data_IF_528940862989
#
_entry.id   IF_528940862989
#
_cell.length_a   1.000
_cell.length_b   1.000
_cell.length_c   1.000
_cell.angle_alpha   90.00
_cell.angle_beta   90.00
_cell.angle_gamma   90.00
#
_symmetry.space_group_name_H-M   'P 1'
#
loop_
_entity.id
_entity.type
_entity.pdbx_description
1 polymer ?
#
# COMPACT_ATOMS: atom_id res chain seq x y z
N UNK A 1 -5.78 -4.01 15.83
CA UNK A 1 -6.26 -2.64 15.41
C UNK A 1 -7.39 -3.35 14.05
N UNK A 2 -8.64 -2.95 13.94
CA UNK A 2 -9.02 -2.99 12.68
C UNK A 2 -8.55 -2.88 11.21
N UNK A 3 -9.31 -2.81 10.02
CA UNK A 3 -8.99 -2.59 8.84
C UNK A 3 -9.16 -0.81 8.42
N UNK A 4 -10.28 -0.61 9.17
CA UNK A 4 -10.68 0.70 9.03
C UNK A 4 -9.64 2.06 9.73
N UNK A 5 -9.31 1.50 11.09
CA UNK A 5 -8.14 1.74 11.73
C UNK A 5 -6.99 1.91 11.44
N UNK A 6 -6.11 1.06 10.68
CA UNK A 6 -5.24 0.98 9.60
C UNK A 6 -5.63 1.92 8.30
N UNK A 7 -6.69 1.99 7.70
CA UNK A 7 -6.69 2.70 6.40
C UNK A 7 -6.64 4.09 6.94
N UNK A 8 -7.04 4.53 8.34
CA UNK A 8 -6.92 6.02 8.48
C UNK A 8 -5.60 6.66 9.05
N UNK A 9 -5.00 5.53 9.48
CA UNK A 9 -3.37 5.68 9.85
C UNK A 9 -2.57 6.06 8.48
N UNK A 10 -2.44 5.27 7.60
CA UNK A 10 -2.40 5.11 6.08
C UNK A 10 -2.72 6.41 5.73
N UNK A 11 -4.18 6.84 5.39
CA UNK A 11 -4.21 8.06 5.01
C UNK A 11 -4.30 9.29 5.61
N UNK A 12 -3.89 9.32 6.84
CA UNK A 12 -3.03 10.40 7.61
C UNK A 12 -1.30 10.53 7.31
N UNK A 13 -0.81 9.45 7.31
CA UNK A 13 0.80 9.72 7.52
C UNK A 13 1.10 8.62 5.90
N UNK A 14 0.61 8.18 5.56
CA UNK A 14 1.17 7.19 4.08
C UNK A 14 1.45 5.87 4.58
N UNK A 15 2.24 5.02 3.43
CA UNK A 15 2.87 4.14 3.95
C UNK A 15 3.73 4.29 4.68
N UNK A 16 4.34 2.71 5.52
CA UNK A 16 5.39 3.18 6.31
C UNK A 16 6.68 2.92 5.37
N UNK A 17 6.56 2.18 4.37
CA UNK A 17 7.81 1.91 3.09
C UNK A 17 6.64 1.87 1.86
N UNK A 18 7.65 2.19 0.42
CA UNK A 18 7.42 1.97 -0.72
C UNK A 18 8.09 1.22 -1.67
N UNK A 19 7.59 -0.11 -2.35
CA UNK A 19 8.44 -0.58 -3.31
C UNK A 19 8.75 0.08 -4.25
N UNK A 20 9.86 0.07 -4.97
CA UNK A 20 10.45 0.67 -6.37
C UNK A 20 11.03 0.26 -7.15
N UNK A 21 11.15 -1.07 -7.23
CA UNK A 21 11.63 -2.30 -8.49
C UNK A 21 11.15 -3.30 -8.02
N UNK A 22 11.84 -4.66 -9.17
CA UNK A 22 10.94 -6.19 -8.82
C UNK A 22 11.72 -6.80 -8.08
N UNK A 23 13.01 -6.21 -7.94
CA UNK A 23 14.05 -7.36 -6.60
C UNK A 23 13.25 -7.00 -5.20
N UNK A 24 12.19 -5.82 -5.30
CA UNK A 24 11.31 -5.71 -3.86
C UNK A 24 12.06 -5.17 -2.81
N UNK A 25 13.13 -4.02 -3.67
CA UNK A 25 13.37 -2.89 -2.98
C UNK A 25 12.35 -2.07 -2.49
N UNK A 26 12.83 -1.51 -0.95
CA UNK A 26 11.61 -1.03 -0.66
C UNK A 26 12.15 0.76 0.44
N UNK A 27 11.62 2.07 -0.08
CA UNK A 27 12.44 3.15 0.07
C UNK A 27 11.53 4.32 1.02
N UNK A 28 11.50 4.99 1.92
CA UNK A 28 11.13 6.30 2.38
C UNK A 28 9.34 6.54 1.73
N UNK A 29 8.50 6.84 2.22
CA UNK A 29 7.28 7.76 1.05
C UNK A 29 7.85 8.81 0.46
N UNK A 30 8.54 9.27 0.99
CA UNK A 30 8.92 10.49 0.82
C UNK A 30 10.16 10.69 -0.72
N UNK A 31 10.83 9.73 -0.45
CA UNK A 31 11.87 9.56 -1.33
C UNK A 31 11.52 8.81 -2.64
N UNK A 32 10.55 7.85 -2.64
CA UNK A 32 9.46 7.31 -3.44
C UNK A 32 8.64 8.75 -4.64
N UNK A 33 7.72 9.81 -4.08
CA UNK A 33 7.59 10.47 -4.39
C UNK A 33 8.84 11.50 -5.32
N UNK A 34 9.58 11.54 -4.55
CA UNK A 34 11.31 12.00 -5.42
C UNK A 34 11.51 11.65 -6.77
N UNK A 35 11.40 10.56 -6.42
CA UNK A 35 11.81 8.80 -7.66
C UNK A 35 10.50 9.18 -8.81
N UNK A 36 9.52 9.76 -8.75
CA UNK A 36 8.06 10.14 -9.05
C UNK A 36 7.52 8.76 -9.25
N UNK A 37 7.85 7.92 -7.74
CA UNK A 37 6.72 6.60 -7.45
C UNK A 37 5.22 6.65 -7.31
N UNK A 38 4.57 6.40 -8.08
CA UNK A 38 2.96 6.05 -7.86
C UNK A 38 2.96 4.79 -6.67
N UNK A 39 2.13 5.06 -5.69
CA UNK A 39 1.66 4.63 -5.03
C UNK A 39 -0.17 4.23 -5.31
N UNK A 40 -0.25 3.07 -5.82
CA UNK A 40 -1.82 2.41 -6.29
C UNK A 40 -1.75 1.55 -5.51
N UNK A 41 -1.43 0.66 -4.77
CA UNK A 41 -1.46 -0.39 -3.68
C UNK A 41 -1.17 0.05 -2.46
N UNK A 42 -1.45 -0.47 -1.09
CA UNK A 42 -0.65 -0.49 0.25
C UNK A 42 -1.05 -1.76 0.67
N UNK A 43 -0.19 -2.25 1.22
CA UNK A 43 -0.65 -3.56 1.65
C UNK A 43 -0.08 -3.71 3.26
N UNK A 44 -1.43 -3.92 3.99
CA UNK A 44 -1.26 -3.59 5.58
C UNK A 44 -1.27 -5.40 6.32
N UNK A 45 -0.35 -4.64 7.50
CA UNK A 45 -0.10 -6.23 8.20
C UNK A 45 -0.53 -5.81 10.01
N UNK A 46 -0.56 -6.85 10.26
CA UNK A 46 -1.30 -6.93 11.94
C UNK A 46 -0.81 -5.85 13.10
N UNK A 47 0.50 -5.38 12.32
CA UNK A 47 1.35 -4.84 13.57
C UNK A 47 1.17 -3.23 13.53
N UNK A 48 0.40 -3.09 12.11
CA UNK A 48 0.51 -1.98 11.68
C UNK A 48 1.61 -1.55 10.85
N UNK A 49 2.43 -2.21 10.18
CA UNK A 49 3.33 -1.80 9.60
C UNK A 49 2.71 -1.48 8.18
N UNK A 50 2.83 -1.23 7.30
CA UNK A 50 2.49 -0.91 5.23
C UNK A 50 3.07 -0.78 4.58
N UNK A 51 3.13 -1.52 3.58
CA UNK A 51 3.62 -0.85 2.21
C UNK A 51 2.81 -0.88 1.00
N UNK A 52 3.83 0.30 0.45
CA UNK A 52 2.82 0.69 -0.58
C UNK A 52 3.32 0.68 -2.33
N UNK A 53 2.90 0.05 -2.67
CA UNK A 53 3.51 0.11 -4.43
C UNK A 53 3.29 0.61 -5.41
N UNK A 54 3.54 1.04 -6.53
CA UNK A 54 2.19 1.06 -8.16
C UNK A 54 1.91 -0.20 -8.49
N UNK A 55 0.68 -0.03 -9.26
CA UNK A 55 0.38 -1.28 -9.75
C UNK A 55 1.11 -2.33 -10.19
N UNK A 56 1.76 -1.98 -11.21
CA UNK A 56 3.11 -3.15 -11.44
C UNK A 56 3.85 -3.92 -10.46
N UNK A 57 3.88 -3.25 -9.57
CA UNK A 57 4.70 -4.08 -8.70
C UNK A 57 3.47 -4.63 -7.10
N UNK A 58 2.49 -4.49 -7.72
CA UNK A 58 1.69 -4.79 -6.52
C UNK A 58 2.11 -6.24 -5.93
N UNK A 59 2.16 -7.17 -7.01
CA UNK A 59 2.24 -8.52 -6.88
C UNK A 59 3.75 -8.97 -6.00
N UNK A 60 4.83 -7.92 -6.33
CA UNK A 60 6.51 -8.16 -5.71
C UNK A 60 5.84 -7.72 -4.20
N UNK A 61 5.25 -6.60 -3.52
CA UNK A 61 4.70 -6.05 -2.47
C UNK A 61 4.14 -7.01 -1.65
N UNK A 62 3.26 -7.82 -2.36
CA UNK A 62 1.74 -9.06 -1.91
C UNK A 62 3.41 -10.01 -1.38
N UNK A 63 4.22 -10.69 -2.32
CA UNK A 63 4.97 -11.43 -1.67
C UNK A 63 6.17 -11.36 -0.33
N UNK A 64 6.59 -10.48 -0.60
CA UNK A 64 7.71 -10.02 0.51
C UNK A 64 7.48 -10.49 2.22
N UNK A 65 5.99 -10.25 2.78
CA UNK A 65 5.55 -10.90 3.48
C UNK A 65 4.28 -11.81 3.27
N UNK A 66 4.38 -12.28 2.18
CA UNK A 66 3.31 -13.70 2.30
C UNK A 66 2.72 -14.29 3.61
N UNK A 67 1.14 -14.19 3.83
CA UNK A 67 0.70 -14.76 4.72
C UNK A 67 0.73 -13.98 6.25
N UNK A 68 1.36 -12.70 6.18
CA UNK A 68 1.75 -11.46 6.84
C UNK A 68 0.24 -10.37 6.74
N UNK A 69 0.53 -10.11 5.62
CA UNK A 69 -0.83 -8.99 5.30
C UNK A 69 -2.01 -9.50 5.63
N UNK A 70 -2.85 -8.55 6.38
CA UNK A 70 -4.49 -8.73 6.47
C UNK A 70 -5.50 -7.98 5.70
N UNK A 71 -4.90 -7.07 5.18
CA UNK A 71 -5.52 -6.42 3.92
C UNK A 71 -4.78 -5.44 2.46
N UNK A 72 -4.91 -4.78 2.07
CA UNK A 72 -4.95 -4.22 0.75
C UNK A 72 -5.51 -3.07 0.59
N UNK A 73 -5.17 -1.60 0.65
CA UNK A 73 -5.66 -0.36 -0.07
C UNK A 73 -5.86 -0.76 -1.49
N UNK A 74 -6.70 -0.19 -2.43
CA UNK A 74 -6.25 0.33 -3.11
C UNK A 74 -7.03 1.52 -4.09
N UNK A 75 -6.58 2.38 -4.99
CA UNK A 75 -6.93 3.56 -5.32
C UNK A 75 -8.22 3.27 -6.40
N UNK A 76 -9.72 3.42 -6.20
CA UNK A 76 -10.95 3.63 -6.59
C UNK A 76 -10.43 4.54 -7.70
N UNK A 77 -10.54 5.10 -8.69
CA UNK A 77 -10.99 6.11 -9.72
C UNK A 77 -10.42 6.83 -10.27
N UNK A 78 -10.11 6.86 -11.17
CA UNK A 78 -9.60 8.06 -12.24
C UNK A 78 -10.42 9.05 -12.19
N UNK A 79 -11.43 9.28 -11.23
CA UNK A 79 -12.00 10.65 -11.67
C UNK A 79 -11.23 11.94 -10.74
N UNK A 80 -10.99 12.75 -11.72
CA UNK A 80 -10.22 14.01 -11.40
C UNK A 80 -10.72 14.59 -10.16
N UNK A 81 -12.06 14.48 -9.59
CA UNK A 81 -12.70 15.03 -8.69
C UNK A 81 -12.57 14.65 -7.41
N UNK A 82 -11.86 12.99 -7.35
CA UNK A 82 -11.31 12.21 -6.14
C UNK A 82 -10.22 11.72 -5.78
N UNK A 83 -9.10 12.46 -6.06
CA UNK A 83 -7.73 11.79 -6.37
C UNK A 83 -7.29 10.52 -5.07
N UNK A 84 -8.28 10.92 -4.00
CA UNK A 84 -7.72 10.00 -2.82
C UNK A 84 -9.17 9.05 -2.18
N UNK A 85 -9.72 8.65 -3.12
CA UNK A 85 -10.73 7.67 -3.03
C UNK A 85 -9.83 6.48 -3.15
N UNK A 86 -9.77 5.99 -1.91
CA UNK A 86 -8.91 3.98 -1.50
C UNK A 86 -10.34 3.43 -1.10
N UNK A 87 -10.31 2.03 -1.42
CA UNK A 87 -11.25 0.98 -0.87
C UNK A 87 -9.99 0.16 0.10
N UNK A 88 -10.49 -0.44 0.70
CA UNK A 88 -10.09 -1.47 1.92
C UNK A 88 -10.32 -2.98 1.76
N UNK A 89 -9.87 -3.62 1.00
CA UNK A 89 -10.00 -5.33 0.97
C UNK A 89 -9.05 -6.07 2.38
N UNK A 90 -10.01 -6.94 2.89
CA UNK A 90 -9.67 -7.94 3.73
C UNK A 90 -9.29 -9.18 3.20
N UNK A 91 -7.75 -9.64 3.18
CA UNK A 91 -6.94 -10.44 1.97
C UNK A 91 -7.39 -11.43 3.08
N UNK A 92 -7.09 -12.83 2.42
CA UNK A 92 -7.77 -14.28 2.73
C UNK A 92 -6.56 -14.99 2.31
N UNK A 93 -5.94 -15.37 3.20
CA UNK A 93 -4.75 -16.80 2.64
C UNK A 93 -5.78 -18.08 2.56
N UNK A 94 -5.69 -18.71 1.56
CA UNK A 94 -6.15 -20.07 1.43
C UNK A 94 -5.03 -21.27 1.94
#
# INVERSE_FOLDING_TARGET
MTLDEMKEKVMERGPTRVVINEEGEATTPMRALAQRVSVDVIYLRKDGWSLGAPQKLSMVARRLWDGDWVGRLHRIGADVRDPDSWEVDKLTFG
#
